data_IF_706549013679
#
_entry.id   IF_706549013679
#
_cell.length_a   1.000
_cell.length_b   1.000
_cell.length_c   1.000
_cell.angle_alpha   90.00
_cell.angle_beta   90.00
_cell.angle_gamma   90.00
#
_symmetry.space_group_name_H-M   'P 1'
#
loop_
_entity.id
_entity.type
_entity.pdbx_description
1 polymer ?
#
# COMPACT_ATOMS: atom_id res chain seq x y z
N UNK A 1 4.49 -16.62 -14.26
CA UNK A 1 3.25 -15.41 -13.80
C UNK A 1 3.10 -16.23 -12.61
N UNK A 2 3.29 -15.47 -11.42
CA UNK A 2 3.22 -15.90 -10.02
C UNK A 2 1.02 -16.03 -9.72
N UNK A 3 0.52 -16.97 -9.56
CA UNK A 3 -1.19 -16.32 -9.38
C UNK A 3 -1.31 -15.66 -8.65
N UNK A 4 -2.69 -15.05 -8.60
CA UNK A 4 -2.65 -13.78 -7.22
C UNK A 4 -3.11 -14.49 -5.79
N UNK A 5 -3.33 -15.54 -5.79
CA UNK A 5 -3.17 -16.27 -4.60
C UNK A 5 -1.82 -16.29 -3.62
N UNK A 6 -0.81 -15.97 -4.63
CA UNK A 6 0.57 -16.54 -3.95
C UNK A 6 1.47 -15.11 -3.81
N UNK A 7 1.00 -13.68 -4.18
CA UNK A 7 1.64 -12.92 -4.17
C UNK A 7 1.00 -12.04 -2.72
N UNK A 8 2.21 -11.41 -2.17
CA UNK A 8 2.16 -10.64 -0.77
C UNK A 8 1.59 -9.65 -0.83
N UNK A 9 1.01 -8.92 -0.33
CA UNK A 9 0.44 -7.77 0.13
C UNK A 9 0.82 -6.78 0.97
N UNK A 10 1.62 -6.37 1.09
CA UNK A 10 1.69 -5.05 2.21
C UNK A 10 0.69 -3.94 2.43
N UNK A 11 0.05 -4.19 3.23
CA UNK A 11 -1.44 -2.98 3.36
C UNK A 11 -1.05 -2.07 4.29
N UNK A 12 -0.50 -1.20 3.83
CA UNK A 12 -0.11 0.47 4.66
C UNK A 12 -1.31 1.16 4.44
N UNK A 13 -2.09 1.70 5.80
CA UNK A 13 -3.49 2.37 5.99
C UNK A 13 -3.03 2.95 7.44
N UNK A 14 -3.63 4.08 7.79
CA UNK A 14 -3.77 4.40 9.06
C UNK A 14 -5.38 3.56 9.50
N UNK A 15 -5.55 3.23 10.75
CA UNK A 15 -6.62 2.77 11.77
C UNK A 15 -6.72 3.77 13.26
N UNK A 16 -6.34 4.92 12.84
CA UNK A 16 -6.51 5.47 14.52
C UNK A 16 -7.40 6.19 14.93
N UNK A 17 -8.36 6.18 13.58
CA UNK A 17 -10.31 7.10 14.30
C UNK A 17 -10.97 5.73 13.69
N UNK A 18 -12.68 6.31 13.82
CA UNK A 18 -13.72 5.06 13.74
C UNK A 18 -13.73 5.25 11.82
N UNK A 19 -13.32 6.23 11.24
CA UNK A 19 -13.74 6.18 9.69
C UNK A 19 -12.24 5.42 9.20
N UNK A 20 -11.20 5.32 9.73
CA UNK A 20 -9.87 5.23 8.95
C UNK A 20 -9.84 3.53 9.21
N UNK A 21 -10.64 3.19 10.67
CA UNK A 21 -10.77 1.57 11.01
C UNK A 21 -11.65 0.92 10.30
N UNK A 22 -12.49 1.90 9.42
CA UNK A 22 -13.90 1.29 8.67
C UNK A 22 -13.53 0.67 7.34
N UNK A 23 -12.80 2.08 6.89
CA UNK A 23 -11.80 2.40 5.24
C UNK A 23 -11.20 1.01 5.17
N UNK A 24 -10.12 0.68 6.27
CA UNK A 24 -9.21 -0.57 6.15
C UNK A 24 -9.39 -1.50 6.48
N UNK A 25 -10.67 -1.78 7.03
CA UNK A 25 -11.14 -3.44 7.45
C UNK A 25 -11.85 -3.37 5.86
N UNK A 26 -12.60 -2.49 5.57
CA UNK A 26 -13.45 -2.94 4.03
C UNK A 26 -12.69 -3.26 2.91
N UNK A 27 -11.66 -1.93 3.12
CA UNK A 27 -10.77 -2.76 1.79
C UNK A 27 -9.62 -3.46 1.75
N UNK A 28 -9.30 -4.00 2.81
CA UNK A 28 -8.28 -5.00 3.71
C UNK A 28 -9.03 -6.61 3.00
N UNK A 29 -10.56 -6.93 3.46
CA UNK A 29 -11.46 -7.81 3.12
C UNK A 29 -11.69 -7.83 1.60
N UNK A 30 -12.14 -6.74 1.20
CA UNK A 30 -11.82 -6.59 -0.58
C UNK A 30 -10.66 -7.26 -1.17
N UNK A 31 -9.37 -7.11 -0.56
CA UNK A 31 -8.29 -7.46 -1.50
C UNK A 31 -8.34 -8.99 -0.77
N UNK A 32 -8.96 -9.74 0.19
CA UNK A 32 -8.29 -10.68 0.74
C UNK A 32 -9.21 -11.58 -0.32
N UNK A 33 -11.04 -11.06 -0.72
CA UNK A 33 -12.48 -11.86 -1.40
C UNK A 33 -11.92 -11.85 -3.13
N UNK A 34 -10.29 -10.95 -3.48
CA UNK A 34 -10.02 -10.88 -4.79
C UNK A 34 -9.01 -11.93 -4.45
N UNK A 35 -8.58 -12.78 -3.74
CA UNK A 35 -7.54 -13.71 -3.81
C UNK A 35 -6.12 -13.17 -3.34
N UNK A 36 -5.94 -12.14 -2.71
CA UNK A 36 -4.55 -11.51 -2.37
C UNK A 36 -3.67 -12.05 -0.75
N UNK A 37 -2.76 -12.42 -0.64
CA UNK A 37 -2.69 -12.45 0.71
C UNK A 37 -1.88 -11.18 1.26
N UNK A 38 -2.46 -10.30 2.08
CA UNK A 38 -2.70 -9.58 2.49
C UNK A 38 -1.93 -9.44 4.08
N UNK A 39 -0.77 -8.64 4.22
CA UNK A 39 -0.10 -8.43 5.72
C UNK A 39 -0.88 -7.36 5.92
N UNK A 40 -1.00 -7.02 7.24
CA UNK A 40 -1.17 -5.44 7.80
C UNK A 40 -0.64 -5.29 9.11
N UNK A 41 0.11 -3.95 9.42
CA UNK A 41 0.37 -3.93 10.35
C UNK A 41 -0.25 -3.79 11.63
N UNK A 42 -2.05 -3.39 11.66
CA UNK A 42 -2.54 -3.63 11.99
C UNK A 42 -3.16 -4.73 13.01
N UNK A 43 -3.29 -6.19 12.34
CA UNK A 43 -3.33 -7.19 12.39
C UNK A 43 -1.85 -7.90 12.81
N UNK A 44 -0.88 -7.78 12.53
CA UNK A 44 0.33 -8.22 13.32
C UNK A 44 1.39 -7.53 13.95
N UNK A 45 0.89 -6.05 14.28
CA UNK A 45 2.41 -5.71 14.35
C UNK A 45 2.06 -4.00 14.98
N UNK A 46 1.14 -4.13 15.86
CA UNK A 46 0.80 -2.76 16.78
C UNK A 46 1.58 -2.46 17.81
N UNK A 47 2.36 -1.42 17.72
CA UNK A 47 3.15 -0.64 18.78
C UNK A 47 2.15 -0.17 19.92
N UNK A 48 2.71 -0.53 21.07
CA UNK A 48 2.04 0.07 22.55
C UNK A 48 2.50 1.51 22.40
N UNK A 49 1.68 2.48 22.57
CA UNK A 49 2.06 4.22 23.06
C UNK A 49 3.93 4.13 24.33
N UNK A 50 3.38 3.06 25.03
CA UNK A 50 3.99 2.86 26.33
C UNK A 50 5.28 2.09 25.78
N UNK A 51 5.30 1.43 24.53
CA UNK A 51 6.46 0.57 24.78
C UNK A 51 8.10 1.01 24.59
N UNK A 52 8.96 0.36 25.00
CA UNK A 52 10.15 0.44 25.38
C UNK A 52 10.77 0.47 23.92
N UNK A 53 12.48 0.98 24.03
CA UNK A 53 13.01 0.78 23.17
C UNK A 53 13.28 -0.65 22.02
N UNK A 54 13.27 -1.47 22.48
CA UNK A 54 13.40 -2.88 22.41
C UNK A 54 12.19 -3.34 21.46
N UNK A 55 10.78 -3.42 21.90
CA UNK A 55 9.85 -3.13 21.23
C UNK A 55 9.54 -2.08 20.09
N UNK A 56 9.84 -1.38 20.53
CA UNK A 56 10.13 -0.09 18.79
C UNK A 56 10.55 -0.54 18.07
N UNK A 57 12.13 -1.18 18.01
CA UNK A 57 13.05 -1.47 17.26
C UNK A 57 12.22 -2.89 16.53
N UNK A 58 11.77 -3.67 17.39
CA UNK A 58 11.45 -4.87 16.38
C UNK A 58 9.93 -4.37 15.61
N UNK A 59 8.81 -4.02 16.45
CA UNK A 59 7.66 -3.45 15.61
C UNK A 59 8.45 -2.67 13.93
N UNK A 60 9.45 -1.54 14.11
CA UNK A 60 9.43 -0.97 13.08
C UNK A 60 10.65 -2.22 12.10
N UNK A 61 11.55 -3.02 12.54
CA UNK A 61 12.40 -3.92 11.82
C UNK A 61 11.09 -5.04 11.46
N UNK A 62 10.06 -5.48 11.69
CA UNK A 62 9.60 -6.61 11.64
C UNK A 62 8.15 -5.76 9.81
N UNK A 63 7.98 -4.58 10.67
CA UNK A 63 7.38 -3.78 8.88
C UNK A 63 8.40 -3.68 7.99
N UNK A 64 9.70 -2.92 8.34
CA UNK A 64 10.57 -3.07 7.45
C UNK A 64 10.78 -4.53 6.08
N UNK A 65 10.84 -5.61 7.04
CA UNK A 65 11.32 -6.28 6.13
C UNK A 65 10.09 -7.20 5.57
N UNK A 66 8.82 -7.08 6.35
CA UNK A 66 7.36 -7.42 5.33
C UNK A 66 7.64 -6.33 4.51
N UNK A 67 7.80 -5.44 4.25
CA UNK A 67 7.75 -4.22 3.27
C UNK A 67 8.51 -4.49 1.91
N UNK A 68 10.07 -4.97 2.32
CA UNK A 68 11.49 -5.47 1.49
C UNK A 68 10.40 -7.07 0.69
N UNK A 69 9.57 -8.06 1.58
CA UNK A 69 9.45 -9.29 1.03
C UNK A 69 8.16 -9.35 0.32
N UNK A 70 7.43 -8.37 0.15
CA UNK A 70 5.71 -8.42 -0.87
C UNK A 70 6.18 -7.96 -1.84
N UNK A 71 5.99 -8.65 -2.46
CA UNK A 71 5.24 -8.08 -4.12
C UNK A 71 4.27 -7.18 -5.00
N UNK A 72 3.69 -6.20 -3.52
CA UNK A 72 2.88 -5.27 -3.70
C UNK A 72 2.73 -4.36 -2.50
N UNK A 73 2.92 -3.50 -2.50
CA UNK A 73 2.58 -2.50 -1.50
C UNK A 73 1.33 -1.63 -2.00
N UNK A 74 0.50 -2.07 -1.08
CA UNK A 74 -0.96 -1.31 -1.19
C UNK A 74 -1.11 -0.09 0.10
N UNK A 75 -1.14 1.18 -0.36
CA UNK A 75 -1.14 2.34 0.43
C UNK A 75 -2.47 2.76 0.18
N UNK A 76 -3.20 2.73 1.87
CA UNK A 76 -4.80 4.03 1.84
C UNK A 76 -3.85 5.27 2.08
N UNK A 77 -3.68 6.57 1.17
CA UNK A 77 -3.41 7.53 1.30
C UNK A 77 -4.48 8.52 2.01
N UNK A 78 -5.62 7.99 1.74
CA UNK A 78 -7.29 9.61 2.71
C UNK A 78 -6.51 9.05 4.31
N UNK A 79 -6.64 10.85 4.42
CA UNK A 79 -6.25 11.55 5.99
C UNK A 79 -4.69 11.38 5.85
N UNK A 80 -3.75 11.60 4.70
CA UNK A 80 -2.34 11.51 4.84
C UNK A 80 -1.14 11.08 6.07
N UNK A 81 -1.90 10.26 6.49
CA UNK A 81 -1.08 9.28 7.54
C UNK A 81 0.49 9.62 7.27
N UNK A 82 1.44 9.87 8.13
CA UNK A 82 2.65 10.04 7.81
C UNK A 82 3.10 8.61 7.68
N UNK A 83 2.94 8.16 8.53
CA UNK A 83 3.19 6.27 8.78
C UNK A 83 3.46 5.81 6.90
N UNK A 84 1.94 5.57 6.62
CA UNK A 84 1.91 5.35 5.46
C UNK A 84 2.38 5.84 4.47
N UNK A 85 2.89 6.82 4.21
CA UNK A 85 3.13 7.88 3.26
C UNK A 85 5.14 7.58 3.52
N UNK A 86 5.53 7.14 4.91
CA UNK A 86 7.02 6.77 5.11
C UNK A 86 7.15 5.67 4.06
N UNK A 87 6.29 4.62 4.58
CA UNK A 87 6.25 3.04 4.23
C UNK A 87 6.11 3.13 2.78
N UNK A 88 5.08 4.28 2.08
CA UNK A 88 5.17 4.13 0.48
C UNK A 88 6.49 4.80 -0.15
N UNK A 89 7.24 5.77 0.40
CA UNK A 89 8.24 6.71 0.18
C UNK A 89 9.84 5.11 0.46
N UNK A 90 9.93 4.43 1.35
CA UNK A 90 10.87 3.25 1.76
C UNK A 90 10.55 2.19 0.53
N UNK A 91 9.62 2.25 0.37
CA UNK A 91 9.37 0.91 -1.11
C UNK A 91 9.75 1.11 -2.16
N UNK A 92 9.55 2.56 -2.51
CA UNK A 92 10.17 3.17 -3.92
C UNK A 92 11.55 3.65 -3.69
N UNK A 93 11.91 3.48 -2.62
CA UNK A 93 13.84 3.78 -2.88
C UNK A 93 14.33 2.54 -2.61
N UNK A 94 14.04 1.63 -2.01
CA UNK A 94 14.30 0.01 -2.52
C UNK A 94 13.82 -0.92 -3.57
N UNK A 95 13.04 -0.14 -4.42
CA UNK A 95 12.56 -0.43 -5.67
C UNK A 95 13.74 -0.15 -6.76
N UNK A 96 14.29 1.03 -6.53
CA UNK A 96 15.18 1.45 -7.46
C UNK A 96 16.18 0.84 -6.88
N UNK A 97 16.90 0.38 -5.69
CA UNK A 97 17.76 -0.43 -5.45
C UNK A 97 17.55 -1.57 -6.70
N UNK A 98 16.64 -2.11 -6.18
CA UNK A 98 16.19 -3.73 -7.25
C UNK A 98 16.92 -3.56 -7.82
N UNK A 99 16.39 -2.65 -8.90
CA UNK A 99 16.20 -2.40 -10.28
C UNK A 99 17.64 -1.98 -10.76
N UNK A 100 18.27 -1.49 -10.01
CA UNK A 100 20.08 -1.41 -10.22
C UNK A 100 20.58 -2.19 -10.00
N UNK A 101 20.31 -3.28 -9.10
CA UNK A 101 20.77 -5.14 -9.15
C UNK A 101 20.03 -6.11 -9.76
N UNK A 102 19.05 -5.84 -11.20
CA UNK A 102 18.31 -6.80 -11.83
C UNK A 102 17.52 -7.51 -10.94
N UNK A 103 16.76 -7.12 -10.59
CA UNK A 103 15.73 -7.66 -9.48
C UNK A 103 14.30 -6.75 -9.83
N UNK A 104 13.58 -7.70 -9.88
CA UNK A 104 11.69 -7.17 -10.41
C UNK A 104 11.66 -6.40 -8.98
N UNK A 105 10.89 -4.78 -9.58
CA UNK A 105 10.72 -4.41 -8.40
C UNK A 105 8.86 -4.85 -7.89
N UNK A 106 8.82 -4.37 -6.76
CA UNK A 106 7.65 -4.64 -6.29
C UNK A 106 6.44 -3.90 -6.94
N UNK A 107 5.50 -4.18 -6.51
CA UNK A 107 4.46 -2.88 -7.74
C UNK A 107 4.27 -1.83 -6.78
N UNK A 108 3.15 -0.82 -6.43
CA UNK A 108 3.49 0.12 -5.92
C UNK A 108 2.04 0.57 -6.14
N UNK A 109 0.82 0.36 -5.12
CA UNK A 109 -1.15 0.62 -5.43
C UNK A 109 -1.10 1.92 -3.80
N UNK A 110 -1.78 2.80 -4.96
CA UNK A 110 -2.34 4.07 -4.29
C UNK A 110 -3.57 3.82 -4.47
N UNK A 111 -4.35 3.81 -2.94
CA UNK A 111 -6.10 3.98 -2.86
C UNK A 111 -6.30 5.45 -2.10
N UNK A 112 -7.32 6.21 -3.11
CA UNK A 112 -7.59 7.34 -1.95
C UNK A 112 -9.18 7.65 -2.35
N UNK A 113 -9.81 7.03 -1.89
CA UNK A 113 -11.72 7.17 -1.95
C UNK A 113 -11.87 8.62 -1.66
N UNK A 114 -11.68 9.13 -0.88
CA UNK A 114 -12.01 10.51 -0.57
C UNK A 114 -11.84 11.79 -1.59
N UNK A 115 -10.85 11.64 -2.67
CA UNK A 115 -10.50 12.04 -3.60
C UNK A 115 -11.40 12.37 -4.29
N UNK A 116 -12.30 13.89 -4.31
CA UNK A 116 -13.25 14.24 -5.45
C UNK A 116 -12.79 14.26 -6.64
N UNK A 117 -13.89 14.70 -7.24
CA UNK A 117 -13.91 15.47 -9.00
C UNK A 117 -12.98 16.29 -9.07
N UNK A 118 -12.72 17.21 -8.28
CA UNK A 118 -11.63 18.50 -8.23
C UNK A 118 -10.71 17.90 -7.01
N UNK A 119 -10.62 17.23 -6.90
CA UNK A 119 -9.38 16.62 -6.06
C UNK A 119 -7.96 16.85 -6.13
N UNK A 120 -7.44 17.11 -5.51
CA UNK A 120 -5.71 17.08 -6.06
C UNK A 120 -4.88 15.71 -5.11
N UNK A 121 -4.13 14.97 -6.27
CA UNK A 121 -3.48 13.80 -5.46
C UNK A 121 -2.27 14.76 -5.56
N UNK A 122 -0.90 14.18 -4.57
CA UNK A 122 0.02 14.53 -4.62
C UNK A 122 0.69 13.74 -5.63
N UNK A 123 1.27 14.91 -6.41
CA UNK A 123 2.30 14.38 -7.56
C UNK A 123 3.21 13.28 -7.18
N UNK A 124 4.49 13.80 -6.14
CA UNK A 124 5.38 12.10 -5.64
C UNK A 124 4.73 10.96 -5.96
N UNK A 125 3.25 10.96 -4.82
CA UNK A 125 2.05 9.57 -5.33
C UNK A 125 1.69 8.99 -6.54
N UNK A 126 1.36 10.39 -7.13
CA UNK A 126 0.84 9.87 -8.80
C UNK A 126 1.79 9.50 -9.95
N UNK A 127 3.44 10.07 -9.29
CA UNK A 127 4.02 9.89 -10.49
C UNK A 127 5.05 8.18 -9.84
N UNK A 128 5.00 7.73 -8.61
CA UNK A 128 5.73 6.52 -8.08
C UNK A 128 4.62 5.49 -8.02
N UNK A 129 3.24 5.58 -7.56
CA UNK A 129 2.35 4.86 -7.96
C UNK A 129 2.63 3.64 -9.24
N UNK A 130 2.31 2.38 -9.14
CA UNK A 130 2.40 1.51 -10.65
C UNK A 130 0.66 1.66 -10.94
N UNK A 131 -0.16 1.94 -9.92
CA UNK A 131 -1.25 1.99 -10.52
C UNK A 131 -2.00 2.67 -9.16
N UNK A 132 -3.03 3.82 -9.06
CA UNK A 132 -3.64 4.61 -8.82
C UNK A 132 -5.70 4.53 -8.61
N UNK A 133 -5.89 3.99 -7.52
CA UNK A 133 -7.80 3.62 -7.41
C UNK A 133 -8.19 4.72 -6.57
N UNK A 134 -9.18 5.30 -7.34
CA UNK A 134 -9.92 6.56 -6.81
C UNK A 134 -11.29 6.08 -6.24
N UNK A 135 -11.48 4.68 -6.20
CA UNK A 135 -13.19 4.30 -6.35
C UNK A 135 -13.27 3.28 -5.66
N UNK A 136 -13.76 2.42 -4.55
CA UNK A 136 -13.95 1.40 -4.06
C UNK A 136 -14.12 -0.19 -5.03
N UNK A 137 -15.31 0.40 -6.50
CA UNK A 137 -15.67 -0.28 -7.56
C UNK A 137 -14.27 -1.00 -8.31
N UNK A 138 -13.26 -0.18 -8.67
CA UNK A 138 -12.32 -0.18 -9.41
C UNK A 138 -11.33 -1.68 -8.52
N UNK A 139 -11.27 -1.46 -7.52
CA UNK A 139 -10.69 -2.84 -6.46
C UNK A 139 -10.83 -3.95 -7.58
N UNK A 140 -11.74 -4.38 -8.19
CA UNK A 140 -11.99 -5.13 -8.88
C UNK A 140 -11.34 -5.59 -10.25
N UNK A 141 -10.73 -4.14 -10.88
CA UNK A 141 -9.42 -4.68 -11.54
C UNK A 141 -8.38 -4.69 -11.44
N UNK A 142 -8.12 -4.93 -10.17
CA UNK A 142 -6.04 -4.80 -9.38
C UNK A 142 -5.77 -6.49 -9.90
N UNK A 143 -6.37 -7.04 -9.96
CA UNK A 143 -6.08 -8.51 -10.29
C UNK A 143 -5.39 -8.85 -11.69
N UNK A 144 -6.47 -8.48 -12.55
CA UNK A 144 -6.11 -8.47 -14.21
C UNK A 144 -4.62 -7.24 -14.36
N UNK A 145 -4.97 -6.22 -13.80
CA UNK A 145 -4.12 -5.29 -14.20
C UNK A 145 -2.39 -5.53 -13.59
N UNK A 146 -2.22 -6.53 -12.51
CA UNK A 146 -1.35 -7.23 -11.87
C UNK A 146 -0.85 -8.65 -12.72
N UNK A 147 -1.76 -9.27 -13.27
CA UNK A 147 -1.68 -10.38 -13.94
C UNK A 147 -1.19 -9.88 -15.38
N UNK A 148 -1.67 -9.05 -15.78
CA UNK A 148 -0.97 -8.03 -17.10
C UNK A 148 0.08 -7.41 -16.94
N UNK A 149 0.54 -7.00 -15.75
CA UNK A 149 1.78 -6.51 -15.52
C UNK A 149 1.59 -4.79 -16.40
N UNK A 150 0.18 -4.43 -16.42
CA UNK A 150 -0.35 -2.99 -16.59
C UNK A 150 -0.43 -2.39 -15.47
N UNK A 151 -0.15 -1.02 -15.83
CA UNK A 151 -0.35 0.02 -14.93
C UNK A 151 -1.54 0.74 -15.08
N UNK A 152 -2.19 1.78 -13.87
CA UNK A 152 -2.93 2.45 -13.90
C UNK A 152 -2.53 3.86 -13.49
N UNK A 153 -2.15 5.04 -14.47
CA UNK A 153 -1.72 5.84 -13.96
C UNK A 153 -2.89 6.77 -13.55
N UNK A 154 -2.71 7.52 -12.74
CA UNK A 154 -3.44 9.14 -12.01
C UNK A 154 -3.63 10.02 -13.19
N UNK A 155 -4.85 10.09 -13.69
CA UNK A 155 -5.17 10.95 -14.56
C UNK A 155 -5.10 12.68 -14.46
N UNK A 156 -5.91 12.37 -12.90
CA UNK A 156 -6.84 14.02 -12.54
C UNK A 156 -5.65 15.20 -12.45
N UNK A 157 -5.91 15.88 -11.11
CA UNK A 157 -4.96 17.40 -11.13
C UNK A 157 -4.42 16.39 -10.00
N UNK A 158 -3.32 17.19 -9.90
CA UNK A 158 -1.98 16.91 -9.07
C UNK A 158 -1.58 18.02 -8.22
N UNK A 159 -1.25 18.11 -7.07
CA UNK A 159 -0.54 19.63 -6.19
C UNK A 159 0.99 18.89 -6.11
#
# INVERSE_FOLDING_TARGET
MNDIEDMKVYFASPWFNPEQAEREDRVKKKLRELGFDVWSPKDNCVCSPIADKEMRNKVFSDNCYNIQDCDILFAITDGKDMGTIWEAGYICGYNERQKAVGYEPSKVVYYCETLGPNGQFNLMLAQSGDIVITKFEDLDKLPELIQKGEGLAYAGIVE
#
